data_IF_743199367344
#
_entry.id   IF_743199367344
#
_cell.length_a   1.000
_cell.length_b   1.000
_cell.length_c   1.000
_cell.angle_alpha   90.00
_cell.angle_beta   90.00
_cell.angle_gamma   90.00
#
_symmetry.space_group_name_H-M   'P 1'
#
loop_
_entity.id
_entity.type
_entity.pdbx_description
1 polymer ?
2 non-polymer ?
3 non-polymer ?
4 non-polymer ?
5 non-polymer ?
6 water ?
#
# COMPACT_ATOMS: atom_id res chain seq x y z
N UNK A 21 5.31 -15.12 15.87
CA UNK A 21 6.20 -13.97 16.00
C UNK A 21 5.78 -12.76 15.15
N UNK A 22 6.72 -11.83 14.96
CA UNK A 22 6.55 -10.65 14.12
C UNK A 22 7.07 -10.86 12.70
N UNK A 23 8.16 -11.60 12.56
CA UNK A 23 8.68 -11.99 11.24
C UNK A 23 8.39 -13.47 10.82
N UNK A 24 7.32 -14.03 11.38
CA UNK A 24 6.96 -15.43 11.17
C UNK A 24 6.02 -15.60 9.98
N UNK A 25 6.53 -15.27 8.80
CA UNK A 25 5.81 -15.49 7.56
C UNK A 25 6.75 -15.71 6.40
N UNK A 26 6.21 -16.15 5.26
CA UNK A 26 7.02 -16.41 4.07
C UNK A 26 6.73 -15.38 2.99
N UNK A 27 7.73 -15.18 2.14
CA UNK A 27 7.53 -14.42 0.93
C UNK A 27 6.85 -15.27 -0.15
N UNK A 28 5.95 -14.64 -0.91
CA UNK A 28 5.36 -15.27 -2.07
C UNK A 28 6.32 -16.18 -2.82
N UNK A 29 7.49 -15.68 -3.13
CA UNK A 29 8.39 -16.50 -3.94
C UNK A 29 8.90 -17.74 -3.20
N UNK A 30 9.00 -17.64 -1.88
CA UNK A 30 9.34 -18.83 -1.09
C UNK A 30 8.19 -19.90 -1.19
N UNK A 31 6.95 -19.43 -1.21
CA UNK A 31 5.81 -20.30 -1.19
C UNK A 31 5.68 -20.93 -2.56
N UNK A 32 5.93 -20.12 -3.58
CA UNK A 32 5.85 -20.58 -4.96
C UNK A 32 6.81 -21.76 -5.12
N UNK A 33 7.98 -21.58 -4.55
CA UNK A 33 9.04 -22.55 -4.66
C UNK A 33 8.70 -23.84 -3.87
N UNK A 34 8.03 -23.68 -2.74
CA UNK A 34 7.51 -24.81 -1.99
C UNK A 34 6.50 -25.62 -2.83
N UNK A 35 5.54 -24.92 -3.43
CA UNK A 35 4.47 -25.57 -4.18
C UNK A 35 5.07 -26.30 -5.38
N UNK A 36 6.10 -25.73 -5.99
CA UNK A 36 6.71 -26.34 -7.16
C UNK A 36 7.47 -27.61 -6.75
N UNK A 37 8.15 -27.55 -5.61
CA UNK A 37 8.78 -28.76 -5.08
C UNK A 37 7.75 -29.89 -4.81
N UNK A 38 6.64 -29.56 -4.15
CA UNK A 38 5.65 -30.57 -3.81
C UNK A 38 5.01 -31.16 -5.09
N UNK A 39 4.71 -30.30 -6.04
CA UNK A 39 4.16 -30.78 -7.30
C UNK A 39 5.16 -31.69 -8.01
N UNK A 40 6.44 -31.41 -7.81
CA UNK A 40 7.47 -32.23 -8.42
C UNK A 40 7.50 -33.60 -7.80
N UNK A 41 7.50 -33.64 -6.48
CA UNK A 41 7.34 -34.91 -5.78
C UNK A 41 6.09 -35.65 -6.22
N UNK A 42 5.02 -34.90 -6.47
CA UNK A 42 3.75 -35.56 -6.82
C UNK A 42 3.90 -36.27 -8.16
N UNK A 43 4.66 -35.66 -9.05
CA UNK A 43 4.78 -36.17 -10.39
C UNK A 43 5.67 -37.38 -10.49
N UNK A 44 6.66 -37.50 -9.62
CA UNK A 44 7.52 -38.67 -9.75
C UNK A 44 6.90 -39.89 -9.10
N UNK A 45 5.84 -39.67 -8.36
CA UNK A 45 5.29 -40.71 -7.54
C UNK A 45 4.54 -41.78 -8.35
N UNK A 46 4.67 -43.03 -7.94
CA UNK A 46 3.90 -44.07 -8.62
C UNK A 46 2.62 -44.45 -7.90
N UNK A 47 2.71 -44.63 -6.60
CA UNK A 47 1.55 -44.87 -5.76
C UNK A 47 0.55 -43.72 -5.92
N UNK A 48 -0.67 -44.06 -6.33
CA UNK A 48 -1.72 -43.07 -6.47
C UNK A 48 -2.10 -42.41 -5.16
N UNK A 49 -2.01 -43.16 -4.08
CA UNK A 49 -2.23 -42.64 -2.75
C UNK A 49 -1.23 -41.52 -2.43
N UNK A 50 0.07 -41.80 -2.55
CA UNK A 50 1.09 -40.76 -2.35
C UNK A 50 0.94 -39.58 -3.30
N UNK A 51 0.71 -39.87 -4.57
CA UNK A 51 0.50 -38.81 -5.54
C UNK A 51 -0.63 -37.87 -5.09
N UNK A 52 -1.73 -38.44 -4.61
CA UNK A 52 -2.87 -37.61 -4.20
C UNK A 52 -2.49 -36.75 -3.01
N UNK A 53 -1.78 -37.34 -2.05
CA UNK A 53 -1.33 -36.58 -0.89
C UNK A 53 -0.53 -35.38 -1.32
N UNK A 54 0.53 -35.60 -2.10
CA UNK A 54 1.38 -34.48 -2.53
C UNK A 54 0.65 -33.49 -3.41
N UNK A 55 -0.07 -33.99 -4.40
CA UNK A 55 -0.91 -33.11 -5.20
C UNK A 55 -1.73 -32.18 -4.31
N UNK A 56 -2.42 -32.77 -3.34
CA UNK A 56 -3.35 -32.02 -2.53
C UNK A 56 -2.66 -31.07 -1.58
N UNK A 57 -1.53 -31.47 -1.02
CA UNK A 57 -0.82 -30.56 -0.14
C UNK A 57 -0.40 -29.31 -0.91
N UNK A 58 0.00 -29.50 -2.16
CA UNK A 58 0.38 -28.39 -2.99
C UNK A 58 -0.81 -27.44 -3.16
N UNK A 59 -1.98 -28.00 -3.44
CA UNK A 59 -3.21 -27.22 -3.59
C UNK A 59 -3.54 -26.48 -2.29
N UNK A 60 -3.46 -27.20 -1.18
CA UNK A 60 -3.77 -26.65 0.12
C UNK A 60 -2.79 -25.50 0.53
N UNK A 61 -1.51 -25.69 0.24
CA UNK A 61 -0.52 -24.69 0.54
C UNK A 61 -0.86 -23.39 -0.19
N UNK A 62 -1.09 -23.47 -1.49
CA UNK A 62 -1.49 -22.28 -2.20
C UNK A 62 -2.79 -21.73 -1.67
N UNK A 63 -3.77 -22.59 -1.48
CA UNK A 63 -5.09 -22.10 -1.11
C UNK A 63 -5.05 -21.28 0.19
N UNK A 64 -4.28 -21.77 1.14
CA UNK A 64 -4.21 -21.12 2.42
C UNK A 64 -3.43 -19.81 2.33
N UNK A 65 -2.34 -19.82 1.56
CA UNK A 65 -1.57 -18.59 1.34
C UNK A 65 -2.44 -17.55 0.65
N UNK A 66 -3.35 -18.00 -0.21
CA UNK A 66 -4.20 -17.07 -0.94
C UNK A 66 -5.49 -16.69 -0.19
N UNK A 67 -5.80 -17.33 0.94
CA UNK A 67 -7.08 -17.05 1.64
C UNK A 67 -7.03 -16.87 3.16
N UNK A 68 -5.97 -17.34 3.79
CA UNK A 68 -5.72 -16.93 5.16
C UNK A 68 -6.51 -17.61 6.26
N UNK A 69 -7.29 -18.62 5.92
CA UNK A 69 -8.06 -19.31 6.95
C UNK A 69 -7.17 -20.23 7.75
N UNK A 70 -7.67 -20.66 8.89
CA UNK A 70 -6.96 -21.67 9.66
C UNK A 70 -7.07 -23.01 8.97
N UNK A 71 -6.15 -23.91 9.30
CA UNK A 71 -6.07 -25.18 8.62
C UNK A 71 -7.35 -25.97 8.92
N UNK A 72 -7.79 -25.89 10.18
CA UNK A 72 -9.00 -26.57 10.60
C UNK A 72 -10.21 -26.10 9.83
N UNK A 73 -10.19 -24.84 9.40
CA UNK A 73 -11.30 -24.29 8.62
C UNK A 73 -11.22 -24.76 7.19
N UNK A 74 -10.00 -24.87 6.68
CA UNK A 74 -9.82 -25.22 5.30
C UNK A 74 -10.18 -26.71 5.13
N UNK A 75 -9.81 -27.52 6.13
CA UNK A 75 -10.15 -28.93 6.09
C UNK A 75 -11.66 -29.16 6.14
N UNK A 76 -12.41 -28.20 6.68
CA UNK A 76 -13.85 -28.37 6.85
C UNK A 76 -14.67 -27.94 5.64
N UNK A 77 -14.01 -27.39 4.63
CA UNK A 77 -14.71 -26.92 3.45
C UNK A 77 -15.40 -28.06 2.73
N UNK A 78 -16.66 -27.84 2.34
CA UNK A 78 -17.41 -28.86 1.61
C UNK A 78 -17.95 -28.29 0.32
N UNK A 79 -18.37 -29.17 -0.57
CA UNK A 79 -18.73 -28.70 -1.91
C UNK A 79 -19.76 -27.59 -1.80
N UNK A 80 -20.74 -27.78 -0.91
CA UNK A 80 -21.86 -26.84 -0.82
C UNK A 80 -21.44 -25.44 -0.28
N UNK A 81 -20.27 -25.37 0.36
CA UNK A 81 -19.79 -24.12 0.94
C UNK A 81 -19.26 -23.17 -0.12
N UNK A 82 -19.07 -23.67 -1.34
CA UNK A 82 -18.49 -22.86 -2.39
C UNK A 82 -19.56 -22.34 -3.35
N UNK A 83 -19.37 -21.11 -3.81
CA UNK A 83 -20.28 -20.51 -4.76
C UNK A 83 -19.44 -19.95 -5.89
N UNK A 84 -19.23 -20.77 -6.91
CA UNK A 84 -18.33 -20.43 -8.00
C UNK A 84 -18.86 -19.30 -8.88
N UNK A 85 -20.18 -19.15 -8.92
CA UNK A 85 -20.77 -18.04 -9.67
C UNK A 85 -20.41 -16.70 -9.03
N UNK A 86 -20.56 -16.61 -7.72
CA UNK A 86 -20.20 -15.39 -7.01
C UNK A 86 -18.78 -15.37 -6.47
N UNK A 87 -17.97 -16.36 -6.82
CA UNK A 87 -16.59 -16.40 -6.33
C UNK A 87 -16.46 -16.10 -4.84
N UNK A 88 -17.24 -16.82 -4.03
CA UNK A 88 -17.20 -16.68 -2.59
C UNK A 88 -17.22 -18.04 -1.87
N UNK A 89 -16.68 -18.06 -0.66
CA UNK A 89 -16.58 -19.25 0.16
C UNK A 89 -17.17 -18.96 1.52
N UNK A 90 -17.99 -19.85 2.00
CA UNK A 90 -18.64 -19.71 3.29
C UNK A 90 -17.89 -20.60 4.25
N UNK A 91 -17.28 -20.01 5.26
CA UNK A 91 -16.47 -20.73 6.23
C UNK A 91 -17.30 -20.87 7.49
N UNK A 92 -17.71 -22.10 7.80
CA UNK A 92 -18.71 -22.30 8.85
C UNK A 92 -18.51 -23.51 9.77
N UNK A 93 -17.31 -24.07 9.85
CA UNK A 93 -17.03 -25.02 10.90
C UNK A 93 -15.59 -25.45 10.86
N UNK A 94 -15.24 -26.42 11.70
CA UNK A 94 -13.91 -27.03 11.71
C UNK A 94 -14.05 -28.55 11.91
N UNK A 95 -12.94 -29.26 11.72
CA UNK A 95 -12.97 -30.69 11.94
C UNK A 95 -12.88 -31.13 13.40
N UNK A 96 -13.77 -32.01 13.82
CA UNK A 96 -13.53 -32.83 15.00
C UNK A 96 -12.91 -34.18 14.59
N UNK A 97 -11.78 -34.50 15.19
CA UNK A 97 -11.06 -35.70 14.80
C UNK A 97 -11.50 -36.95 15.55
N UNK A 98 -12.63 -37.50 15.14
CA UNK A 98 -13.02 -38.83 15.58
C UNK A 98 -13.83 -39.48 14.44
N UNK A 99 -14.15 -40.77 14.56
CA UNK A 99 -14.86 -41.47 13.50
C UNK A 99 -16.35 -41.25 13.61
N UNK A 100 -17.03 -41.01 12.50
CA UNK A 100 -18.51 -41.01 12.51
C UNK A 100 -19.04 -42.42 12.34
N UNK A 101 -20.36 -42.56 12.38
CA UNK A 101 -21.05 -43.85 12.34
C UNK A 101 -20.65 -44.70 11.13
N UNK A 102 -20.32 -44.02 10.03
CA UNK A 102 -19.89 -44.69 8.80
C UNK A 102 -18.43 -45.16 8.75
N UNK A 103 -17.65 -44.98 9.81
CA UNK A 103 -16.23 -45.27 9.71
C UNK A 103 -15.39 -44.11 9.18
N UNK A 104 -16.02 -43.15 8.52
CA UNK A 104 -15.32 -41.96 8.08
C UNK A 104 -14.57 -41.33 9.24
N UNK A 105 -13.37 -40.83 8.99
CA UNK A 105 -12.62 -40.19 10.07
C UNK A 105 -12.55 -38.67 9.88
N UNK A 106 -12.90 -37.94 10.92
CA UNK A 106 -12.96 -36.50 10.84
C UNK A 106 -14.34 -36.02 10.50
N UNK A 107 -14.96 -35.29 11.43
CA UNK A 107 -16.36 -34.91 11.30
C UNK A 107 -16.52 -33.39 11.39
N UNK A 108 -17.41 -32.81 10.58
CA UNK A 108 -17.53 -31.34 10.62
C UNK A 108 -18.41 -30.81 11.75
N UNK A 109 -17.85 -29.88 12.52
CA UNK A 109 -18.60 -29.20 13.58
C UNK A 109 -19.19 -27.88 13.05
N UNK A 110 -20.51 -27.76 13.11
CA UNK A 110 -21.24 -26.56 12.70
C UNK A 110 -21.33 -25.50 13.81
N UNK A 111 -21.61 -25.96 15.02
CA UNK A 111 -21.60 -25.14 16.22
C UNK A 111 -20.99 -23.75 16.05
N UNK A 115 -17.99 -18.27 16.67
CA UNK A 115 -18.48 -17.25 15.77
C UNK A 115 -17.36 -16.61 14.96
N UNK A 116 -16.49 -17.47 14.42
CA UNK A 116 -15.45 -17.08 13.48
C UNK A 116 -16.02 -17.25 12.06
N UNK A 117 -17.22 -17.82 12.01
CA UNK A 117 -18.02 -18.00 10.80
C UNK A 117 -18.10 -16.76 9.89
N UNK A 118 -17.78 -16.91 8.63
CA UNK A 118 -17.68 -15.77 7.75
C UNK A 118 -17.71 -16.18 6.30
N UNK A 119 -17.97 -15.21 5.44
CA UNK A 119 -17.94 -15.47 4.02
C UNK A 119 -16.85 -14.64 3.40
N UNK A 120 -15.96 -15.25 2.64
CA UNK A 120 -14.90 -14.49 2.01
C UNK A 120 -14.93 -14.64 0.50
N UNK A 121 -14.14 -13.81 -0.16
CA UNK A 121 -14.12 -13.81 -1.61
C UNK A 121 -13.00 -14.69 -2.10
N UNK A 122 -13.24 -15.32 -3.26
CA UNK A 122 -12.26 -16.20 -3.85
C UNK A 122 -11.73 -15.59 -5.14
N UNK A 123 -10.41 -15.55 -5.27
CA UNK A 123 -9.84 -15.14 -6.54
C UNK A 123 -10.08 -16.22 -7.60
N UNK A 124 -9.76 -15.93 -8.85
CA UNK A 124 -9.97 -16.93 -9.89
C UNK A 124 -9.05 -18.12 -9.68
N UNK A 125 -7.81 -17.83 -9.31
CA UNK A 125 -6.86 -18.87 -8.99
C UNK A 125 -7.41 -19.84 -7.93
N UNK A 126 -7.99 -19.28 -6.87
CA UNK A 126 -8.55 -20.08 -5.81
C UNK A 126 -9.68 -20.96 -6.30
N UNK A 127 -10.43 -20.45 -7.27
CA UNK A 127 -11.48 -21.24 -7.85
C UNK A 127 -10.92 -22.43 -8.65
N UNK A 128 -9.90 -22.21 -9.47
CA UNK A 128 -9.24 -23.32 -10.14
C UNK A 128 -8.82 -24.35 -9.12
N UNK A 129 -8.27 -23.87 -8.02
CA UNK A 129 -7.69 -24.80 -7.06
C UNK A 129 -8.80 -25.70 -6.55
N UNK A 130 -9.89 -25.09 -6.11
CA UNK A 130 -11.05 -25.84 -5.67
C UNK A 130 -11.59 -26.81 -6.75
N UNK A 131 -11.66 -26.35 -8.00
CA UNK A 131 -12.24 -27.17 -9.06
C UNK A 131 -11.38 -28.41 -9.29
N UNK A 132 -10.07 -28.21 -9.21
CA UNK A 132 -9.12 -29.29 -9.40
C UNK A 132 -9.31 -30.32 -8.28
N UNK A 133 -9.42 -29.85 -7.04
CA UNK A 133 -9.64 -30.76 -5.92
C UNK A 133 -10.92 -31.59 -6.13
N UNK A 134 -11.98 -30.89 -6.51
CA UNK A 134 -13.28 -31.51 -6.68
C UNK A 134 -13.25 -32.50 -7.85
N UNK A 135 -12.49 -32.18 -8.88
CA UNK A 135 -12.40 -33.05 -10.03
C UNK A 135 -11.71 -34.34 -9.60
N UNK A 136 -10.59 -34.21 -8.90
CA UNK A 136 -9.94 -35.40 -8.42
C UNK A 136 -10.87 -36.22 -7.54
N UNK A 137 -11.70 -35.52 -6.77
CA UNK A 137 -12.58 -36.20 -5.85
C UNK A 137 -13.72 -36.94 -6.58
N UNK A 138 -14.26 -36.36 -7.64
CA UNK A 138 -15.29 -37.02 -8.41
C UNK A 138 -14.73 -38.31 -8.97
N UNK A 139 -13.52 -38.22 -9.49
CA UNK A 139 -12.90 -39.33 -10.15
C UNK A 139 -12.62 -40.46 -9.16
N UNK A 140 -12.07 -40.16 -8.00
CA UNK A 140 -11.71 -41.20 -7.03
C UNK A 140 -12.94 -41.76 -6.36
N UNK A 141 -13.91 -40.90 -6.18
CA UNK A 141 -15.17 -41.33 -5.66
C UNK A 141 -15.69 -42.45 -6.57
N UNK A 142 -15.73 -42.17 -7.86
CA UNK A 142 -16.30 -43.07 -8.84
C UNK A 142 -15.49 -44.33 -9.04
N UNK A 143 -14.19 -44.21 -9.11
CA UNK A 143 -13.38 -45.36 -9.46
C UNK A 143 -12.69 -46.11 -8.33
N UNK A 144 -12.57 -45.51 -7.15
CA UNK A 144 -11.80 -46.12 -6.08
C UNK A 144 -12.72 -46.50 -4.94
N UNK A 145 -12.82 -47.81 -4.68
CA UNK A 145 -13.80 -48.28 -3.74
C UNK A 145 -13.53 -47.75 -2.33
N UNK A 146 -12.26 -47.49 -2.03
CA UNK A 146 -11.85 -47.03 -0.71
C UNK A 146 -12.13 -45.55 -0.45
N UNK A 147 -12.68 -44.85 -1.42
CA UNK A 147 -12.91 -43.44 -1.29
C UNK A 147 -14.37 -43.18 -1.00
N UNK A 148 -14.67 -42.83 0.24
CA UNK A 148 -16.03 -42.60 0.67
C UNK A 148 -16.29 -41.10 0.61
N UNK A 149 -17.00 -40.66 -0.42
CA UNK A 149 -17.31 -39.25 -0.51
C UNK A 149 -18.17 -38.78 0.66
N UNK A 150 -17.69 -37.84 1.47
CA UNK A 150 -18.55 -37.20 2.46
C UNK A 150 -18.66 -35.69 2.19
N UNK A 151 -18.32 -35.30 0.98
CA UNK A 151 -18.42 -33.92 0.53
C UNK A 151 -17.33 -32.97 0.95
N UNK A 152 -16.30 -33.49 1.58
CA UNK A 152 -15.16 -32.65 1.86
C UNK A 152 -14.37 -32.37 0.59
N UNK A 153 -13.64 -31.27 0.59
CA UNK A 153 -12.87 -30.89 -0.59
C UNK A 153 -11.40 -31.31 -0.48
N UNK A 154 -10.78 -31.08 0.66
CA UNK A 154 -9.36 -31.38 0.78
C UNK A 154 -9.16 -32.67 1.53
N UNK A 155 -9.05 -33.76 0.76
CA UNK A 155 -9.23 -35.08 1.33
C UNK A 155 -8.01 -35.95 1.08
N UNK A 156 -7.89 -37.03 1.85
CA UNK A 156 -6.95 -38.07 1.53
C UNK A 156 -7.65 -39.08 0.61
N UNK A 157 -6.97 -40.19 0.31
CA UNK A 157 -7.47 -41.22 -0.59
C UNK A 157 -8.73 -41.91 -0.07
N UNK A 158 -9.08 -41.69 1.20
CA UNK A 158 -10.25 -42.36 1.76
C UNK A 158 -11.46 -41.45 1.77
N UNK A 159 -11.29 -40.20 1.37
CA UNK A 159 -12.39 -39.24 1.35
C UNK A 159 -12.55 -38.47 2.65
N UNK A 160 -11.67 -38.78 3.61
CA UNK A 160 -11.57 -38.02 4.85
C UNK A 160 -10.79 -36.71 4.69
N UNK A 161 -11.16 -35.66 5.43
CA UNK A 161 -10.32 -34.47 5.47
C UNK A 161 -8.91 -34.87 5.84
N UNK A 162 -7.92 -34.40 5.10
CA UNK A 162 -6.53 -34.72 5.39
C UNK A 162 -6.14 -34.34 6.81
N UNK A 163 -5.34 -35.19 7.42
CA UNK A 163 -4.87 -34.88 8.75
C UNK A 163 -3.81 -33.81 8.77
N UNK A 164 -4.01 -32.90 9.69
CA UNK A 164 -3.13 -31.77 9.93
C UNK A 164 -1.63 -32.12 9.97
N UNK A 165 -1.30 -33.15 10.75
CA UNK A 165 0.06 -33.59 10.95
C UNK A 165 0.70 -34.02 9.65
N UNK A 166 -0.10 -34.61 8.78
CA UNK A 166 0.43 -35.08 7.51
C UNK A 166 0.74 -33.89 6.58
N UNK A 167 -0.21 -32.98 6.46
CA UNK A 167 -0.02 -31.77 5.69
C UNK A 167 1.27 -31.07 6.15
N UNK A 168 1.39 -30.85 7.45
CA UNK A 168 2.54 -30.14 8.00
C UNK A 168 3.88 -30.83 7.74
N UNK A 169 3.90 -32.14 7.86
CA UNK A 169 5.10 -32.93 7.61
C UNK A 169 5.60 -32.72 6.18
N UNK A 170 4.68 -32.78 5.22
CA UNK A 170 5.05 -32.64 3.83
C UNK A 170 5.49 -31.21 3.58
N UNK A 171 4.81 -30.27 4.23
CA UNK A 171 5.16 -28.88 4.05
C UNK A 171 6.57 -28.58 4.60
N UNK A 172 6.90 -29.12 5.76
CA UNK A 172 8.22 -28.84 6.30
C UNK A 172 9.29 -29.41 5.39
N UNK A 173 9.09 -30.68 5.02
CA UNK A 173 10.05 -31.42 4.22
C UNK A 173 10.35 -30.69 2.92
N UNK A 174 9.33 -30.12 2.30
CA UNK A 174 9.49 -29.32 1.09
C UNK A 174 10.28 -28.06 1.38
N UNK A 175 9.83 -27.31 2.39
CA UNK A 175 10.49 -26.08 2.79
C UNK A 175 11.99 -26.29 3.03
N UNK A 176 12.34 -27.31 3.78
CA UNK A 176 13.72 -27.70 3.97
C UNK A 176 14.39 -28.06 2.63
N UNK A 177 13.78 -28.95 1.87
CA UNK A 177 14.32 -29.34 0.58
C UNK A 177 14.59 -28.13 -0.33
N UNK A 178 13.86 -27.06 -0.10
CA UNK A 178 13.90 -25.93 -0.99
C UNK A 178 14.87 -24.88 -0.41
N UNK A 179 15.48 -25.23 0.71
CA UNK A 179 16.48 -24.40 1.34
C UNK A 179 15.96 -23.22 2.15
N UNK A 180 14.66 -23.13 2.37
CA UNK A 180 14.11 -22.18 3.33
C UNK A 180 14.52 -22.61 4.73
N UNK A 181 14.86 -21.64 5.56
CA UNK A 181 15.48 -21.90 6.86
C UNK A 181 14.49 -21.74 8.02
N UNK A 182 13.47 -20.93 7.82
CA UNK A 182 12.46 -20.69 8.83
C UNK A 182 11.71 -21.99 9.20
N UNK A 183 11.15 -22.03 10.40
CA UNK A 183 10.29 -23.14 10.79
C UNK A 183 9.01 -22.94 10.01
N UNK A 184 8.37 -24.03 9.59
CA UNK A 184 7.21 -23.89 8.75
C UNK A 184 6.07 -24.79 9.24
N UNK A 185 4.85 -24.36 8.95
CA UNK A 185 3.67 -25.13 9.27
C UNK A 185 2.52 -24.37 8.66
N UNK A 186 1.31 -24.91 8.72
CA UNK A 186 0.15 -24.19 8.22
C UNK A 186 -0.01 -22.77 8.80
N UNK A 187 0.41 -22.56 10.05
CA UNK A 187 0.27 -21.24 10.65
C UNK A 187 1.00 -20.22 9.79
N UNK A 188 2.20 -20.58 9.37
CA UNK A 188 3.05 -19.62 8.70
C UNK A 188 2.37 -19.23 7.39
N UNK A 189 1.58 -20.13 6.83
CA UNK A 189 0.87 -19.80 5.60
C UNK A 189 -0.25 -18.81 5.88
N UNK A 190 -0.96 -19.00 6.98
CA UNK A 190 -2.05 -18.09 7.28
C UNK A 190 -1.42 -16.71 7.50
N UNK A 191 -0.36 -16.66 8.29
CA UNK A 191 0.41 -15.42 8.53
C UNK A 191 0.86 -14.77 7.22
N UNK A 192 1.23 -15.60 6.26
CA UNK A 192 1.71 -15.12 4.99
C UNK A 192 0.63 -14.37 4.25
N UNK A 193 -0.60 -14.87 4.35
CA UNK A 193 -1.71 -14.19 3.75
C UNK A 193 -1.98 -12.85 4.42
N UNK A 194 -1.80 -12.79 5.74
CA UNK A 194 -2.02 -11.56 6.46
C UNK A 194 -0.93 -10.57 6.05
N UNK A 195 0.27 -11.07 5.88
CA UNK A 195 1.35 -10.22 5.47
C UNK A 195 1.06 -9.70 4.05
N UNK A 196 0.54 -10.56 3.18
CA UNK A 196 0.20 -10.15 1.82
C UNK A 196 -0.85 -9.04 1.81
N UNK A 197 -1.91 -9.21 2.59
CA UNK A 197 -2.97 -8.21 2.61
C UNK A 197 -2.45 -6.87 3.12
N UNK A 198 -1.45 -6.94 3.99
CA UNK A 198 -0.87 -5.76 4.55
C UNK A 198 -0.10 -5.04 3.45
N UNK A 199 0.78 -5.77 2.77
CA UNK A 199 1.55 -5.22 1.67
C UNK A 199 0.69 -4.63 0.57
N UNK A 200 -0.56 -5.02 0.47
CA UNK A 200 -1.40 -4.51 -0.60
C UNK A 200 -2.31 -3.38 -0.10
N UNK A 201 -1.97 -2.86 1.08
CA UNK A 201 -2.67 -1.72 1.61
C UNK A 201 -4.08 -1.94 2.08
N UNK A 202 -4.41 -3.17 2.44
CA UNK A 202 -5.69 -3.45 3.07
C UNK A 202 -5.61 -3.04 4.54
N UNK A 203 -6.72 -2.56 5.07
CA UNK A 203 -6.76 -2.05 6.44
C UNK A 203 -6.84 -3.21 7.42
N UNK A 204 -6.37 -2.97 8.63
CA UNK A 204 -6.44 -3.95 9.68
C UNK A 204 -7.85 -4.49 9.82
N UNK A 205 -8.85 -3.62 9.76
CA UNK A 205 -10.24 -4.08 9.89
C UNK A 205 -10.66 -5.05 8.76
N UNK A 206 -10.29 -4.74 7.52
CA UNK A 206 -10.70 -5.55 6.40
C UNK A 206 -9.98 -6.92 6.42
N UNK A 207 -8.76 -6.90 6.95
CA UNK A 207 -7.95 -8.09 7.03
C UNK A 207 -8.66 -9.03 8.00
N UNK A 208 -9.21 -8.46 9.06
CA UNK A 208 -9.85 -9.29 10.07
C UNK A 208 -11.20 -9.81 9.67
N UNK A 209 -11.92 -9.04 8.88
CA UNK A 209 -13.15 -9.54 8.31
C UNK A 209 -12.85 -10.81 7.50
N UNK A 210 -11.72 -10.79 6.79
CA UNK A 210 -11.38 -11.88 5.89
C UNK A 210 -10.79 -13.09 6.60
N UNK A 211 -9.92 -12.84 7.55
CA UNK A 211 -9.07 -13.86 8.11
C UNK A 211 -9.64 -14.32 9.45
N UNK A 212 -10.67 -13.62 9.93
CA UNK A 212 -11.32 -13.95 11.18
C UNK A 212 -10.75 -13.18 12.35
N UNK A 213 -11.57 -12.93 13.38
CA UNK A 213 -11.16 -12.09 14.52
C UNK A 213 -10.45 -12.86 15.61
N UNK A 214 -10.08 -14.09 15.32
CA UNK A 214 -9.49 -14.93 16.34
C UNK A 214 -7.99 -14.81 16.31
N UNK A 215 -7.39 -14.69 17.48
CA UNK A 215 -5.94 -14.64 17.59
C UNK A 215 -5.47 -13.28 17.07
N UNK A 216 -6.31 -12.28 17.29
CA UNK A 216 -6.06 -10.95 16.77
C UNK A 216 -4.68 -10.43 17.16
N UNK A 217 -4.17 -10.82 18.31
CA UNK A 217 -2.84 -10.39 18.72
C UNK A 217 -1.81 -10.71 17.62
N UNK A 218 -1.84 -11.94 17.11
CA UNK A 218 -0.92 -12.35 16.08
C UNK A 218 -1.11 -11.53 14.80
N UNK A 219 -2.37 -11.44 14.36
CA UNK A 219 -2.75 -10.65 13.21
C UNK A 219 -2.22 -9.21 13.35
N UNK A 220 -2.42 -8.65 14.54
CA UNK A 220 -2.10 -7.26 14.74
C UNK A 220 -0.59 -7.15 14.75
N UNK A 221 0.07 -8.14 15.30
CA UNK A 221 1.51 -8.14 15.35
C UNK A 221 2.14 -8.17 13.95
N UNK A 222 1.54 -8.92 13.03
CA UNK A 222 2.06 -8.98 11.67
C UNK A 222 1.75 -7.68 10.95
N UNK A 223 0.49 -7.27 11.00
CA UNK A 223 0.08 -5.99 10.46
C UNK A 223 1.04 -4.87 10.89
N UNK A 224 1.37 -4.81 12.18
CA UNK A 224 2.28 -3.77 12.64
C UNK A 224 3.66 -3.86 12.04
N UNK A 225 4.18 -5.08 11.98
CA UNK A 225 5.53 -5.27 11.49
C UNK A 225 5.62 -4.86 10.02
N UNK A 226 4.65 -5.32 9.25
CA UNK A 226 4.62 -5.02 7.82
C UNK A 226 4.39 -3.53 7.56
N UNK A 227 3.39 -2.94 8.20
CA UNK A 227 3.12 -1.55 7.95
C UNK A 227 4.26 -0.66 8.41
N UNK A 228 5.06 -1.15 9.35
CA UNK A 228 6.24 -0.41 9.77
C UNK A 228 7.37 -0.48 8.74
N UNK A 229 7.47 -1.59 8.01
CA UNK A 229 8.45 -1.70 6.93
C UNK A 229 8.04 -0.76 5.82
N UNK A 230 6.75 -0.75 5.54
CA UNK A 230 6.23 0.16 4.55
C UNK A 230 6.52 1.63 4.85
N UNK A 231 6.32 2.04 6.09
CA UNK A 231 6.67 3.39 6.51
C UNK A 231 8.16 3.64 6.28
N UNK A 232 9.01 2.66 6.57
CA UNK A 232 10.44 2.87 6.40
C UNK A 232 10.81 2.99 4.92
N UNK A 233 9.93 2.48 4.07
CA UNK A 233 10.16 2.50 2.63
C UNK A 233 9.65 3.80 1.99
N UNK A 234 9.11 4.68 2.83
CA UNK A 234 8.39 5.84 2.34
C UNK A 234 9.23 6.71 1.39
N UNK A 235 10.44 7.11 1.81
CA UNK A 235 11.27 7.97 0.96
C UNK A 235 11.67 7.24 -0.32
N UNK A 236 11.90 5.94 -0.21
CA UNK A 236 12.14 5.12 -1.38
C UNK A 236 11.06 5.22 -2.43
N UNK A 237 9.80 5.12 -2.01
CA UNK A 237 8.72 5.18 -2.96
C UNK A 237 8.67 6.60 -3.53
N UNK A 238 8.83 7.60 -2.67
CA UNK A 238 8.79 8.98 -3.13
C UNK A 238 9.91 9.34 -4.09
N UNK A 239 11.03 8.60 -4.01
CA UNK A 239 12.18 8.84 -4.91
C UNK A 239 11.72 8.70 -6.36
N UNK A 240 10.71 7.85 -6.58
CA UNK A 240 10.21 7.56 -7.91
C UNK A 240 9.31 8.63 -8.51
N UNK A 241 8.93 9.61 -7.70
CA UNK A 241 7.93 10.58 -8.13
C UNK A 241 8.55 11.88 -8.63
N UNK A 242 8.44 12.11 -9.93
CA UNK A 242 8.92 13.34 -10.57
C UNK A 242 7.78 13.83 -11.47
N UNK A 243 7.44 15.10 -11.39
CA UNK A 243 6.28 15.59 -12.12
C UNK A 243 6.61 16.64 -13.16
N UNK A 244 7.89 16.96 -13.34
CA UNK A 244 8.28 18.08 -14.20
C UNK A 244 9.67 17.92 -14.79
N UNK B 20 -12.11 13.34 0.86
CA UNK B 20 -13.55 13.25 1.03
C UNK B 20 -14.27 13.06 -0.31
N UNK B 21 -13.55 13.36 -1.39
CA UNK B 21 -14.03 13.19 -2.78
C UNK B 21 -12.82 13.12 -3.71
N UNK B 22 -13.05 12.81 -4.98
CA UNK B 22 -11.97 12.75 -5.97
C UNK B 22 -11.71 14.17 -6.46
N UNK B 23 -12.69 15.05 -6.26
CA UNK B 23 -12.54 16.47 -6.51
C UNK B 23 -11.68 17.15 -5.43
N UNK B 24 -11.43 16.41 -4.34
CA UNK B 24 -10.72 16.93 -3.18
C UNK B 24 -9.21 16.86 -3.31
N UNK B 25 -8.73 16.21 -4.36
CA UNK B 25 -7.31 16.24 -4.67
C UNK B 25 -7.03 15.94 -6.14
N UNK B 26 -5.79 16.14 -6.54
CA UNK B 26 -5.38 15.94 -7.91
C UNK B 26 -4.68 14.60 -8.08
N UNK B 27 -4.91 13.98 -9.23
CA UNK B 27 -4.11 12.86 -9.63
C UNK B 27 -2.71 13.34 -10.04
N UNK B 28 -1.71 12.47 -9.89
CA UNK B 28 -0.35 12.83 -10.32
C UNK B 28 -0.30 13.40 -11.73
N UNK B 29 -1.05 12.80 -12.64
CA UNK B 29 -0.96 13.21 -14.02
C UNK B 29 -1.61 14.57 -14.21
N UNK B 30 -2.63 14.87 -13.39
CA UNK B 30 -3.23 16.20 -13.47
C UNK B 30 -2.22 17.28 -13.02
N UNK B 31 -1.46 16.96 -11.99
CA UNK B 31 -0.45 17.89 -11.50
C UNK B 31 0.61 18.10 -12.56
N UNK B 32 1.03 17.00 -13.14
CA UNK B 32 2.00 17.00 -14.21
C UNK B 32 1.56 17.88 -15.38
N UNK B 33 0.29 17.78 -15.79
CA UNK B 33 -0.19 18.65 -16.87
C UNK B 33 -0.11 20.11 -16.46
N UNK B 34 -0.44 20.37 -15.20
CA UNK B 34 -0.52 21.75 -14.72
C UNK B 34 0.88 22.35 -14.81
N UNK B 35 1.85 21.61 -14.30
CA UNK B 35 3.22 22.09 -14.26
C UNK B 35 3.68 22.35 -15.69
N UNK B 36 3.29 21.46 -16.58
CA UNK B 36 3.74 21.52 -17.96
C UNK B 36 3.11 22.75 -18.61
N UNK B 37 1.85 22.97 -18.31
CA UNK B 37 1.18 24.12 -18.87
C UNK B 37 1.84 25.41 -18.36
N UNK B 38 2.24 25.40 -17.09
CA UNK B 38 2.76 26.61 -16.49
C UNK B 38 4.13 26.94 -17.07
N UNK B 39 5.00 25.94 -17.13
CA UNK B 39 6.28 26.05 -17.82
C UNK B 39 6.16 26.48 -19.28
N UNK B 40 5.20 25.91 -19.99
CA UNK B 40 4.96 26.29 -21.39
C UNK B 40 4.58 27.77 -21.49
N UNK B 41 3.81 28.29 -20.54
CA UNK B 41 3.46 29.71 -20.55
C UNK B 41 4.69 30.56 -20.25
N UNK B 42 5.52 30.07 -19.34
CA UNK B 42 6.72 30.78 -18.95
C UNK B 42 7.68 30.95 -20.16
N UNK B 43 7.78 29.93 -20.99
CA UNK B 43 8.70 29.97 -22.11
C UNK B 43 8.30 30.96 -23.17
N UNK B 44 7.03 31.31 -23.20
CA UNK B 44 6.50 32.20 -24.22
C UNK B 44 6.61 33.68 -23.81
N UNK B 45 7.12 33.94 -22.62
CA UNK B 45 7.07 35.32 -22.12
C UNK B 45 8.24 36.29 -22.38
N UNK B 46 7.93 37.59 -22.48
CA UNK B 46 8.93 38.62 -22.85
C UNK B 46 9.53 39.30 -21.62
N UNK B 47 8.66 39.86 -20.79
CA UNK B 47 8.97 40.22 -19.41
C UNK B 47 9.65 39.12 -18.53
N UNK B 48 10.92 39.39 -18.15
CA UNK B 48 11.70 38.52 -17.29
C UNK B 48 11.04 38.34 -15.92
N UNK B 49 10.35 39.39 -15.45
CA UNK B 49 9.60 39.34 -14.20
C UNK B 49 8.41 38.35 -14.25
N UNK B 50 7.60 38.41 -15.31
CA UNK B 50 6.54 37.42 -15.49
C UNK B 50 7.04 36.01 -15.70
N UNK B 51 8.08 35.87 -16.49
CA UNK B 51 8.60 34.53 -16.71
C UNK B 51 9.05 33.96 -15.38
N UNK B 52 9.70 34.79 -14.56
CA UNK B 52 10.14 34.35 -13.25
C UNK B 52 8.97 33.89 -12.36
N UNK B 53 7.90 34.67 -12.30
CA UNK B 53 6.73 34.23 -11.53
C UNK B 53 6.29 32.84 -11.99
N UNK B 54 6.05 32.68 -13.29
CA UNK B 54 5.57 31.39 -13.78
C UNK B 54 6.56 30.27 -13.48
N UNK B 55 7.83 30.50 -13.75
CA UNK B 55 8.80 29.44 -13.52
C UNK B 55 8.75 29.00 -12.06
N UNK B 56 8.55 29.97 -11.17
CA UNK B 56 8.54 29.67 -9.75
C UNK B 56 7.23 28.99 -9.27
N UNK B 57 6.10 29.43 -9.84
CA UNK B 57 4.85 28.76 -9.52
C UNK B 57 4.93 27.29 -9.90
N UNK B 58 5.49 26.98 -11.08
CA UNK B 58 5.69 25.61 -11.49
C UNK B 58 6.55 24.81 -10.50
N UNK B 59 7.67 25.38 -10.02
CA UNK B 59 8.51 24.69 -9.05
C UNK B 59 7.77 24.48 -7.75
N UNK B 60 7.10 25.53 -7.28
CA UNK B 60 6.31 25.44 -6.07
C UNK B 60 5.22 24.37 -6.15
N UNK B 61 4.52 24.30 -7.27
CA UNK B 61 3.44 23.35 -7.46
C UNK B 61 4.00 21.94 -7.28
N UNK B 62 5.14 21.66 -7.88
CA UNK B 62 5.64 20.31 -7.79
C UNK B 62 6.12 20.07 -6.36
N UNK B 63 6.78 21.07 -5.81
CA UNK B 63 7.41 20.91 -4.51
C UNK B 63 6.37 20.61 -3.43
N UNK B 64 5.25 21.31 -3.49
CA UNK B 64 4.24 21.12 -2.46
C UNK B 64 3.57 19.76 -2.67
N UNK B 65 3.34 19.37 -3.93
CA UNK B 65 2.80 18.05 -4.25
C UNK B 65 3.73 16.94 -3.79
N UNK B 66 5.04 17.18 -3.81
CA UNK B 66 6.00 16.15 -3.41
C UNK B 66 6.23 16.18 -1.91
N UNK B 67 5.75 17.21 -1.22
CA UNK B 67 6.14 17.36 0.18
C UNK B 67 5.04 17.64 1.20
N UNK B 68 3.94 18.22 0.77
CA UNK B 68 2.74 18.25 1.57
C UNK B 68 2.65 19.32 2.64
N UNK B 69 3.62 20.24 2.69
CA UNK B 69 3.54 21.32 3.68
C UNK B 69 2.43 22.30 3.27
N UNK B 70 1.94 23.10 4.22
CA UNK B 70 1.03 24.19 3.88
C UNK B 70 1.80 25.28 3.13
N UNK B 71 1.08 26.05 2.32
CA UNK B 71 1.80 27.04 1.51
C UNK B 71 2.63 28.04 2.32
N UNK B 72 2.09 28.46 3.47
CA UNK B 72 2.79 29.34 4.40
C UNK B 72 4.10 28.75 4.87
N UNK B 73 4.16 27.44 5.08
CA UNK B 73 5.40 26.82 5.52
C UNK B 73 6.39 26.76 4.36
N UNK B 74 5.87 26.49 3.17
CA UNK B 74 6.73 26.35 2.00
C UNK B 74 7.36 27.73 1.70
N UNK B 75 6.52 28.76 1.69
CA UNK B 75 6.95 30.11 1.50
C UNK B 75 7.99 30.56 2.56
N UNK B 76 8.00 29.95 3.74
CA UNK B 76 8.95 30.34 4.78
C UNK B 76 10.28 29.58 4.71
N UNK B 77 10.41 28.70 3.73
CA UNK B 77 11.67 27.97 3.64
C UNK B 77 12.85 28.93 3.29
N UNK B 78 13.93 28.80 4.05
CA UNK B 78 15.17 29.55 3.77
C UNK B 78 16.34 28.65 3.50
N UNK B 79 17.35 29.19 2.84
CA UNK B 79 18.51 28.39 2.45
C UNK B 79 19.01 27.55 3.62
N UNK B 80 19.07 28.14 4.81
CA UNK B 80 19.69 27.46 5.95
C UNK B 80 18.83 26.32 6.53
N UNK B 81 17.56 26.23 6.12
CA UNK B 81 16.67 25.14 6.57
C UNK B 81 16.89 23.83 5.79
N UNK B 82 17.68 23.89 4.72
CA UNK B 82 17.83 22.75 3.86
C UNK B 82 19.15 22.06 4.13
N UNK B 83 19.07 20.75 4.30
CA UNK B 83 20.26 19.96 4.47
C UNK B 83 20.41 19.05 3.26
N UNK B 84 21.12 19.53 2.25
CA UNK B 84 21.24 18.77 1.00
C UNK B 84 21.99 17.44 1.13
N UNK B 85 22.94 17.35 2.05
CA UNK B 85 23.71 16.13 2.24
C UNK B 85 22.86 15.01 2.85
N UNK B 86 21.99 15.35 3.80
CA UNK B 86 21.09 14.35 4.38
C UNK B 86 19.72 14.36 3.76
N UNK B 87 19.56 15.10 2.67
CA UNK B 87 18.28 15.21 2.03
C UNK B 87 17.14 15.37 3.05
N UNK B 88 17.25 16.42 3.86
CA UNK B 88 16.15 16.74 4.77
C UNK B 88 15.89 18.23 4.78
N UNK B 89 14.68 18.58 5.19
CA UNK B 89 14.25 19.95 5.26
C UNK B 89 13.71 20.22 6.65
N UNK B 90 14.04 21.37 7.16
CA UNK B 90 13.60 21.74 8.47
C UNK B 90 12.44 22.71 8.36
N UNK B 91 11.26 22.29 8.76
CA UNK B 91 10.12 23.18 8.64
C UNK B 91 9.90 23.83 9.97
N UNK B 92 10.24 25.12 10.06
CA UNK B 92 10.33 25.78 11.37
C UNK B 92 9.57 27.10 11.47
N UNK B 93 8.77 27.41 10.47
CA UNK B 93 8.08 28.67 10.51
C UNK B 93 7.04 28.77 9.44
N UNK B 94 6.35 29.90 9.42
CA UNK B 94 5.35 30.19 8.41
C UNK B 94 5.45 31.71 8.15
N UNK B 95 4.86 32.18 7.07
CA UNK B 95 4.94 33.58 6.70
C UNK B 95 3.79 34.41 7.30
N UNK B 96 4.11 35.55 7.87
CA UNK B 96 3.11 36.52 8.28
C UNK B 96 3.15 37.68 7.32
N UNK B 97 1.98 38.07 6.82
CA UNK B 97 1.93 39.02 5.75
C UNK B 97 1.95 40.48 6.25
N UNK B 98 3.10 40.91 6.73
CA UNK B 98 3.33 42.32 6.97
C UNK B 98 4.76 42.69 6.62
N UNK B 99 5.00 44.00 6.56
CA UNK B 99 6.30 44.57 6.20
C UNK B 99 7.30 44.53 7.30
N UNK B 100 8.56 44.26 7.00
CA UNK B 100 9.60 44.37 8.03
C UNK B 100 10.21 45.77 7.97
N UNK B 101 11.16 46.08 8.86
CA UNK B 101 11.50 47.48 8.93
C UNK B 101 12.33 47.98 7.76
N UNK B 102 12.71 47.10 6.84
CA UNK B 102 13.32 47.62 5.61
C UNK B 102 12.39 47.62 4.43
N UNK B 103 11.13 47.28 4.65
CA UNK B 103 10.17 47.32 3.57
C UNK B 103 9.96 45.96 2.89
N UNK B 104 10.62 44.92 3.37
CA UNK B 104 10.37 43.59 2.85
C UNK B 104 8.97 43.18 3.30
N UNK B 105 8.23 42.55 2.40
CA UNK B 105 6.86 42.16 2.68
C UNK B 105 6.78 40.65 2.87
N UNK B 106 6.22 40.22 4.00
CA UNK B 106 6.13 38.81 4.35
C UNK B 106 7.32 38.53 5.28
N UNK B 107 7.05 38.22 6.55
CA UNK B 107 8.14 37.92 7.52
C UNK B 107 7.98 36.51 8.05
N UNK B 108 9.08 35.85 8.35
CA UNK B 108 9.00 34.50 8.84
C UNK B 108 8.72 34.47 10.33
N UNK B 109 7.64 33.82 10.70
CA UNK B 109 7.28 33.68 12.09
C UNK B 109 7.72 32.30 12.58
N UNK B 110 8.36 32.22 13.72
CA UNK B 110 8.82 30.94 14.22
C UNK B 110 8.25 30.66 15.60
N UNK B 111 7.15 31.32 15.96
CA UNK B 111 6.71 31.22 17.34
C UNK B 111 6.36 29.75 17.64
N UNK B 112 6.63 29.34 18.86
CA UNK B 112 6.65 27.93 19.24
C UNK B 112 5.27 27.29 19.39
N UNK B 113 4.31 28.03 19.96
CA UNK B 113 2.98 27.50 20.27
C UNK B 113 2.17 26.98 19.05
N UNK B 114 2.10 27.78 17.99
CA UNK B 114 1.59 27.28 16.72
C UNK B 114 2.62 26.27 16.19
N UNK B 115 2.91 25.27 17.02
CA UNK B 115 3.97 24.31 16.74
C UNK B 115 3.49 23.19 15.84
N UNK B 116 3.94 23.22 14.59
CA UNK B 116 3.90 22.05 13.73
C UNK B 116 5.29 21.75 13.21
N UNK B 117 6.30 22.25 13.92
CA UNK B 117 7.66 22.18 13.45
C UNK B 117 8.22 20.75 13.42
N UNK B 118 8.84 20.42 12.28
CA UNK B 118 9.21 19.06 11.96
C UNK B 118 10.32 19.07 10.93
N UNK B 119 11.06 17.99 10.89
CA UNK B 119 12.04 17.79 9.85
C UNK B 119 11.50 16.71 8.93
N UNK B 120 11.55 16.94 7.62
CA UNK B 120 11.04 15.93 6.70
C UNK B 120 12.12 15.55 5.72
N UNK B 121 11.97 14.37 5.12
CA UNK B 121 12.91 13.90 4.13
C UNK B 121 12.59 14.51 2.80
N UNK B 122 13.64 14.81 2.01
CA UNK B 122 13.48 15.28 0.64
C UNK B 122 13.94 14.24 -0.37
N UNK B 123 13.21 14.15 -1.47
CA UNK B 123 13.62 13.29 -2.56
C UNK B 123 14.61 14.03 -3.46
N UNK B 124 15.30 13.26 -4.31
CA UNK B 124 16.27 13.88 -5.21
C UNK B 124 15.63 14.96 -6.04
N UNK B 125 14.39 14.72 -6.46
CA UNK B 125 13.70 15.68 -7.30
C UNK B 125 13.47 16.95 -6.47
N UNK B 126 13.06 16.78 -5.21
CA UNK B 126 12.80 17.95 -4.37
C UNK B 126 14.09 18.78 -4.18
N UNK B 127 15.19 18.08 -3.93
CA UNK B 127 16.48 18.73 -3.85
C UNK B 127 16.82 19.53 -5.11
N UNK B 128 16.54 18.92 -6.26
CA UNK B 128 16.80 19.50 -7.55
C UNK B 128 16.02 20.80 -7.63
N UNK B 129 14.73 20.69 -7.33
CA UNK B 129 13.82 21.84 -7.32
C UNK B 129 14.37 22.99 -6.46
N UNK B 130 14.73 22.68 -5.21
CA UNK B 130 15.32 23.68 -4.34
C UNK B 130 16.59 24.30 -4.95
N UNK B 131 17.50 23.46 -5.46
CA UNK B 131 18.75 23.97 -6.04
C UNK B 131 18.45 24.94 -7.18
N UNK B 132 17.42 24.64 -7.95
CA UNK B 132 17.07 25.49 -9.07
C UNK B 132 16.61 26.86 -8.58
N UNK B 133 15.74 26.88 -7.57
CA UNK B 133 15.19 28.14 -7.08
C UNK B 133 16.29 29.00 -6.49
N UNK B 134 17.18 28.36 -5.73
CA UNK B 134 18.27 29.05 -5.05
C UNK B 134 19.26 29.67 -6.06
N UNK B 135 19.63 28.89 -7.06
CA UNK B 135 20.48 29.38 -8.12
C UNK B 135 19.89 30.64 -8.76
N UNK B 136 18.61 30.59 -9.06
CA UNK B 136 17.93 31.74 -9.63
C UNK B 136 17.98 32.94 -8.66
N UNK B 137 17.78 32.68 -7.36
CA UNK B 137 17.86 33.77 -6.37
C UNK B 137 19.28 34.37 -6.29
N UNK B 138 20.29 33.54 -6.47
CA UNK B 138 21.65 34.05 -6.45
C UNK B 138 21.91 35.00 -7.61
N UNK B 139 21.51 34.63 -8.82
CA UNK B 139 21.56 35.53 -9.96
C UNK B 139 20.99 36.90 -9.58
N UNK B 140 19.74 36.89 -9.12
CA UNK B 140 19.03 38.11 -8.80
C UNK B 140 19.68 38.88 -7.70
N UNK B 141 20.15 38.16 -6.70
CA UNK B 141 20.77 38.85 -5.58
C UNK B 141 22.00 39.63 -6.07
N UNK B 142 22.79 38.99 -6.92
CA UNK B 142 23.94 39.66 -7.47
C UNK B 142 23.61 40.78 -8.48
N UNK B 143 22.59 40.62 -9.32
CA UNK B 143 22.46 41.56 -10.47
C UNK B 143 21.34 42.57 -10.31
N UNK B 144 20.33 42.19 -9.55
CA UNK B 144 19.12 42.98 -9.53
C UNK B 144 19.08 43.86 -8.29
N UNK B 145 19.12 45.18 -8.49
CA UNK B 145 19.25 46.09 -7.36
C UNK B 145 18.01 46.01 -6.48
N UNK B 146 16.86 45.72 -7.07
CA UNK B 146 15.65 45.68 -6.29
C UNK B 146 15.30 44.34 -5.64
N UNK B 147 16.25 43.41 -5.63
CA UNK B 147 16.00 42.14 -4.95
C UNK B 147 16.57 42.28 -3.54
N UNK B 148 15.70 42.38 -2.56
CA UNK B 148 16.14 42.42 -1.17
C UNK B 148 16.33 40.98 -0.68
N UNK B 149 17.57 40.52 -0.57
CA UNK B 149 17.77 39.12 -0.20
C UNK B 149 17.62 38.83 1.29
N UNK B 150 16.57 38.10 1.66
CA UNK B 150 16.36 37.64 3.03
C UNK B 150 16.45 36.11 3.20
N UNK B 151 16.99 35.43 2.18
CA UNK B 151 17.25 33.98 2.23
C UNK B 151 16.08 33.10 1.97
N UNK B 152 14.98 33.70 1.54
CA UNK B 152 13.83 32.91 1.16
C UNK B 152 14.12 32.17 -0.13
N UNK B 153 13.50 31.01 -0.28
CA UNK B 153 13.73 30.23 -1.46
C UNK B 153 12.66 30.50 -2.53
N UNK B 154 11.41 30.52 -2.13
CA UNK B 154 10.32 30.67 -3.10
C UNK B 154 9.86 32.11 -3.14
N UNK B 155 10.49 32.88 -4.00
CA UNK B 155 10.39 34.32 -3.90
C UNK B 155 9.87 34.93 -5.17
N UNK B 156 9.42 36.16 -5.07
CA UNK B 156 9.17 36.96 -6.26
C UNK B 156 10.42 37.80 -6.53
N UNK B 157 10.34 38.70 -7.51
CA UNK B 157 11.54 39.39 -7.98
C UNK B 157 12.07 40.46 -7.01
N UNK B 158 11.36 40.72 -5.93
CA UNK B 158 11.85 41.66 -4.95
C UNK B 158 12.47 40.91 -3.80
N UNK B 159 12.54 39.58 -3.89
CA UNK B 159 13.16 38.81 -2.82
C UNK B 159 12.17 38.44 -1.71
N UNK B 160 10.92 38.87 -1.85
CA UNK B 160 9.87 38.55 -0.86
C UNK B 160 9.35 37.16 -1.08
N UNK B 161 8.83 36.52 -0.04
CA UNK B 161 8.13 35.25 -0.25
C UNK B 161 6.99 35.54 -1.21
N UNK B 162 6.77 34.70 -2.22
CA UNK B 162 5.69 34.95 -3.17
C UNK B 162 4.31 35.01 -2.49
N UNK B 163 3.48 35.94 -2.89
CA UNK B 163 2.15 36.04 -2.27
C UNK B 163 1.24 34.89 -2.71
N UNK B 164 0.52 34.31 -1.76
CA UNK B 164 -0.29 33.14 -2.05
C UNK B 164 -1.37 33.37 -3.12
N UNK B 165 -1.98 34.55 -3.17
CA UNK B 165 -2.97 34.78 -4.21
C UNK B 165 -2.39 34.80 -5.60
N UNK B 166 -1.15 35.24 -5.74
CA UNK B 166 -0.59 35.26 -7.07
C UNK B 166 -0.22 33.83 -7.50
N UNK B 167 0.10 32.99 -6.53
CA UNK B 167 0.34 31.60 -6.80
C UNK B 167 -1.02 30.95 -7.20
N UNK B 168 -2.05 31.14 -6.37
CA UNK B 168 -3.33 30.51 -6.62
C UNK B 168 -3.93 30.90 -7.95
N UNK B 169 -3.76 32.15 -8.34
CA UNK B 169 -4.38 32.63 -9.57
C UNK B 169 -3.77 31.90 -10.77
N UNK B 170 -2.45 31.84 -10.80
CA UNK B 170 -1.77 31.11 -11.84
C UNK B 170 -2.11 29.62 -11.82
N UNK B 171 -2.08 29.00 -10.66
CA UNK B 171 -2.50 27.62 -10.49
C UNK B 171 -3.92 27.37 -11.05
N UNK B 172 -4.84 28.25 -10.71
CA UNK B 172 -6.20 28.11 -11.20
C UNK B 172 -6.28 28.14 -12.72
N UNK B 173 -5.68 29.15 -13.35
CA UNK B 173 -5.68 29.25 -14.80
C UNK B 173 -5.04 28.05 -15.48
N UNK B 174 -3.92 27.59 -14.94
CA UNK B 174 -3.32 26.38 -15.43
C UNK B 174 -4.36 25.26 -15.40
N UNK B 175 -5.01 25.04 -14.25
CA UNK B 175 -6.02 23.97 -14.16
C UNK B 175 -7.15 24.14 -15.21
N UNK B 176 -7.63 25.36 -15.37
CA UNK B 176 -8.64 25.62 -16.37
C UNK B 176 -8.15 25.21 -17.78
N UNK B 177 -6.99 25.73 -18.16
CA UNK B 177 -6.47 25.57 -19.51
C UNK B 177 -6.17 24.13 -19.85
N UNK B 178 -6.09 23.29 -18.84
CA UNK B 178 -5.61 21.95 -19.06
C UNK B 178 -6.82 21.05 -18.88
N UNK B 179 -7.98 21.69 -18.68
CA UNK B 179 -9.23 20.96 -18.53
C UNK B 179 -9.55 20.29 -17.20
N UNK B 180 -8.88 20.65 -16.13
CA UNK B 180 -9.28 20.15 -14.83
C UNK B 180 -10.54 20.91 -14.35
N UNK B 181 -11.57 20.18 -13.97
CA UNK B 181 -12.81 20.82 -13.54
C UNK B 181 -12.97 20.74 -12.02
N UNK B 182 -11.86 20.67 -11.30
CA UNK B 182 -11.87 20.80 -9.85
C UNK B 182 -11.62 22.24 -9.36
N UNK B 183 -12.05 22.50 -8.14
CA UNK B 183 -11.75 23.75 -7.42
C UNK B 183 -10.29 23.69 -6.92
N UNK B 184 -9.46 24.66 -7.30
CA UNK B 184 -8.04 24.52 -6.95
C UNK B 184 -7.48 25.70 -6.17
N UNK B 185 -6.54 25.38 -5.29
CA UNK B 185 -5.71 26.36 -4.59
C UNK B 185 -4.53 25.57 -4.07
N UNK B 186 -3.58 26.25 -3.43
CA UNK B 186 -2.48 25.54 -2.81
C UNK B 186 -2.95 24.29 -2.00
N UNK B 187 -4.08 24.39 -1.29
CA UNK B 187 -4.57 23.30 -0.41
C UNK B 187 -4.64 21.96 -1.12
N UNK B 188 -5.13 21.97 -2.36
CA UNK B 188 -5.34 20.74 -3.08
C UNK B 188 -4.01 20.05 -3.30
N UNK B 189 -2.93 20.83 -3.42
CA UNK B 189 -1.60 20.24 -3.57
C UNK B 189 -1.18 19.52 -2.29
N UNK B 190 -1.41 20.15 -1.15
CA UNK B 190 -1.15 19.47 0.10
C UNK B 190 -2.00 18.20 0.19
N UNK B 191 -3.27 18.31 -0.18
CA UNK B 191 -4.16 17.15 -0.12
C UNK B 191 -3.70 16.06 -1.04
N UNK B 192 -3.23 16.47 -2.21
CA UNK B 192 -2.71 15.53 -3.18
C UNK B 192 -1.54 14.76 -2.59
N UNK B 193 -0.66 15.41 -1.84
CA UNK B 193 0.46 14.69 -1.27
C UNK B 193 -0.02 13.67 -0.27
N UNK B 194 -0.97 14.07 0.56
CA UNK B 194 -1.53 13.14 1.54
C UNK B 194 -2.18 11.93 0.82
N UNK B 195 -2.85 12.20 -0.30
CA UNK B 195 -3.49 11.15 -1.04
C UNK B 195 -2.46 10.17 -1.58
N UNK B 196 -1.35 10.72 -2.05
CA UNK B 196 -0.27 9.93 -2.60
C UNK B 196 0.31 9.05 -1.53
N UNK B 197 0.52 9.57 -0.34
CA UNK B 197 1.18 8.75 0.67
C UNK B 197 0.21 7.66 1.13
N UNK B 198 -1.06 7.98 1.11
CA UNK B 198 -2.07 7.00 1.44
C UNK B 198 -2.10 5.85 0.40
N UNK B 199 -2.05 6.19 -0.88
CA UNK B 199 -2.03 5.14 -1.89
C UNK B 199 -0.71 4.35 -1.82
N UNK B 200 0.32 4.90 -1.21
CA UNK B 200 1.58 4.16 -1.15
C UNK B 200 1.67 3.30 0.11
N UNK B 201 0.54 3.20 0.81
CA UNK B 201 0.48 2.40 2.01
C UNK B 201 1.26 2.92 3.20
N UNK B 202 1.41 4.24 3.31
CA UNK B 202 2.03 4.86 4.48
C UNK B 202 1.01 4.95 5.62
N UNK B 203 1.42 4.62 6.84
CA UNK B 203 0.52 4.64 7.97
C UNK B 203 0.08 6.08 8.25
N UNK B 204 -1.07 6.25 8.88
CA UNK B 204 -1.53 7.58 9.22
C UNK B 204 -0.56 8.30 10.16
N UNK B 205 -0.03 7.57 11.14
CA UNK B 205 0.96 8.14 12.03
C UNK B 205 2.12 8.72 11.20
N UNK B 206 2.60 7.99 10.20
CA UNK B 206 3.74 8.45 9.41
C UNK B 206 3.36 9.66 8.55
N UNK B 207 2.20 9.62 7.92
CA UNK B 207 1.70 10.74 7.16
C UNK B 207 1.69 12.00 8.06
N UNK B 208 1.14 11.83 9.23
CA UNK B 208 0.98 12.91 10.18
C UNK B 208 2.36 13.50 10.58
N UNK B 209 3.38 12.66 10.75
CA UNK B 209 4.70 13.14 11.07
C UNK B 209 5.28 13.95 9.91
N UNK B 210 4.89 13.64 8.68
CA UNK B 210 5.51 14.29 7.54
C UNK B 210 4.83 15.62 7.20
N UNK B 211 3.53 15.64 7.38
CA UNK B 211 2.66 16.69 6.88
C UNK B 211 2.16 17.61 8.01
N UNK B 212 2.46 17.24 9.25
CA UNK B 212 2.07 18.00 10.41
C UNK B 212 0.62 17.78 10.82
N UNK B 213 0.24 18.25 12.01
CA UNK B 213 -1.09 17.97 12.56
C UNK B 213 -2.17 19.03 12.25
N UNK B 214 -1.81 20.02 11.43
CA UNK B 214 -2.74 21.09 11.10
C UNK B 214 -3.87 20.67 10.14
N UNK B 215 -5.10 20.99 10.48
CA UNK B 215 -6.21 20.64 9.60
C UNK B 215 -6.30 19.10 9.54
N UNK B 216 -6.04 18.47 10.68
CA UNK B 216 -6.04 16.99 10.78
C UNK B 216 -7.40 16.39 10.43
N UNK B 217 -8.46 17.16 10.49
CA UNK B 217 -9.75 16.62 10.12
C UNK B 217 -9.66 16.28 8.65
N UNK B 218 -9.02 17.14 7.90
CA UNK B 218 -8.89 16.90 6.47
C UNK B 218 -7.93 15.76 6.16
N UNK B 219 -6.79 15.72 6.83
CA UNK B 219 -5.82 14.65 6.63
C UNK B 219 -6.54 13.32 6.87
N UNK B 220 -7.31 13.29 7.95
CA UNK B 220 -8.06 12.15 8.35
C UNK B 220 -9.06 11.73 7.28
N UNK B 221 -9.84 12.70 6.80
CA UNK B 221 -10.84 12.33 5.82
C UNK B 221 -10.25 11.84 4.49
N UNK B 222 -9.05 12.30 4.14
CA UNK B 222 -8.46 11.86 2.87
C UNK B 222 -7.97 10.44 3.04
N UNK B 223 -7.20 10.22 4.10
CA UNK B 223 -6.72 8.92 4.48
C UNK B 223 -7.87 7.90 4.53
N UNK B 224 -8.96 8.21 5.21
CA UNK B 224 -10.08 7.28 5.23
C UNK B 224 -10.69 7.07 3.88
N UNK B 225 -10.77 8.10 3.08
CA UNK B 225 -11.42 7.88 1.80
C UNK B 225 -10.58 6.90 0.99
N UNK B 226 -9.26 7.11 1.00
CA UNK B 226 -8.37 6.33 0.15
C UNK B 226 -8.27 4.91 0.69
N UNK B 227 -8.08 4.79 1.99
CA UNK B 227 -8.00 3.45 2.54
C UNK B 227 -9.30 2.66 2.30
N UNK B 228 -10.44 3.34 2.29
CA UNK B 228 -11.69 2.69 1.93
C UNK B 228 -11.67 2.24 0.45
N UNK B 229 -11.09 3.05 -0.43
CA UNK B 229 -10.98 2.64 -1.83
C UNK B 229 -10.09 1.40 -1.95
N UNK B 230 -8.98 1.41 -1.23
CA UNK B 230 -8.05 0.31 -1.30
C UNK B 230 -8.66 -1.02 -0.78
N UNK B 231 -9.42 -0.93 0.31
CA UNK B 231 -10.15 -2.08 0.79
C UNK B 231 -11.11 -2.62 -0.30
N UNK B 232 -11.86 -1.74 -0.95
CA UNK B 232 -12.72 -2.19 -2.03
C UNK B 232 -11.94 -2.83 -3.18
N UNK B 233 -10.68 -2.45 -3.35
CA UNK B 233 -9.89 -2.96 -4.47
C UNK B 233 -9.20 -4.28 -4.11
N UNK B 234 -9.45 -4.77 -2.89
CA UNK B 234 -8.77 -5.96 -2.35
C UNK B 234 -8.84 -7.17 -3.29
N UNK B 235 -10.05 -7.60 -3.59
CA UNK B 235 -10.18 -8.76 -4.45
C UNK B 235 -9.49 -8.54 -5.80
N UNK B 236 -9.56 -7.32 -6.30
CA UNK B 236 -8.91 -6.98 -7.56
C UNK B 236 -7.41 -7.20 -7.46
N UNK B 237 -6.81 -6.76 -6.37
CA UNK B 237 -5.39 -6.98 -6.16
C UNK B 237 -5.11 -8.49 -6.03
N UNK B 238 -5.89 -9.20 -5.20
CA UNK B 238 -5.66 -10.63 -5.01
C UNK B 238 -5.77 -11.44 -6.30
N UNK B 239 -6.61 -10.98 -7.23
CA UNK B 239 -6.75 -11.70 -8.49
C UNK B 239 -5.41 -11.85 -9.25
N UNK B 240 -4.43 -11.02 -8.93
CA UNK B 240 -3.12 -11.10 -9.60
C UNK B 240 -2.21 -12.14 -8.96
N UNK B 241 -2.65 -12.70 -7.84
CA UNK B 241 -1.77 -13.61 -7.11
C UNK B 241 -2.04 -15.06 -7.51
N UNK B 242 -1.00 -15.73 -7.96
CA UNK B 242 -1.09 -17.10 -8.45
C UNK B 242 0.29 -17.62 -8.10
N UNK B 243 0.38 -18.80 -7.51
CA UNK B 243 1.66 -19.29 -7.02
C UNK B 243 2.04 -20.62 -7.61
N UNK B 244 1.26 -21.10 -8.58
CA UNK B 244 1.60 -22.32 -9.29
C UNK B 244 0.95 -22.42 -10.66
X LIG C 1 -4.06 -26.57 -11.03
X LIG D 1 -3.40 -22.60 10.75
X LIG D 1 -4.27 -22.34 9.62
X LIG D 1 -2.83 -21.33 11.23
X LIG D 1 -4.16 -23.18 11.88
X LIG D 1 -2.33 -23.48 10.33
X LIG E 1 -4.74 -38.11 6.29
X LIG F 1 3.80 9.12 -14.44
X LIG F 1 3.57 9.70 -13.04
X LIG F 1 3.49 11.15 -13.13
X LIG F 1 2.25 9.16 -12.52
X LIG F 1 4.66 9.24 -12.05
X LIG F 1 6.13 9.57 -12.39
X LIG F 1 6.80 9.99 -11.22
X LIG F 1 6.38 10.62 -13.48
X LIG G 1 0.61 -0.42 -2.42
X LIG G 1 1.32 -1.71 -2.32
X LIG G 1 1.57 0.54 -2.97
X LIG G 1 -0.56 -0.55 -3.28
X LIG G 1 0.20 0.00 -1.09
X LIG H 1 6.37 -13.72 -8.46
X LIG H 1 5.21 -14.30 -7.66
X LIG H 1 4.60 -15.35 -8.44
X LIG H 1 5.75 -14.93 -6.38
X LIG H 1 4.19 -13.20 -7.29
X LIG H 1 3.09 -12.90 -8.33
X LIG H 1 1.92 -13.63 -8.05
X LIG H 1 3.48 -13.16 -9.79
X LIG I 1 1.80 -6.58 -6.58
X LIG I 1 1.09 -7.33 -5.44
X LIG I 1 -0.25 -7.64 -5.91
X LIG I 1 0.98 -6.46 -4.19
X LIG I 1 1.83 -8.63 -5.15
X LIG I 1 3.26 -8.40 -4.68
X LIG I 1 3.30 -8.27 -3.26
X LIG I 1 4.19 -9.54 -5.12
X LIG J 1 4.18 4.38 -8.58
X LIG J 1 3.99 5.77 -7.97
X LIG J 1 4.41 5.73 -6.59
X LIG J 1 4.88 6.76 -8.72
X LIG J 1 2.51 6.22 -8.08
X LIG J 1 1.51 5.33 -7.35
X LIG J 1 0.59 6.11 -6.61
X LIG J 1 0.74 4.43 -8.31
X LIG K 1 4.20 38.21 -5.14
X LIG L 1 14.91 39.29 -13.10
X LIG L 1 14.88 37.87 -12.74
X LIG L 1 14.54 39.44 -14.50
X LIG L 1 13.95 40.01 -12.27
X LIG L 1 16.27 39.82 -12.93
X LIG M 1 -8.55 3.04 -5.72
X LIG M 1 -7.29 3.90 -5.61
X LIG M 1 -6.23 3.10 -6.20
X LIG M 1 -6.93 4.17 -4.16
X LIG M 1 -7.45 5.21 -6.38
X LIG M 1 -7.94 6.40 -5.54
X LIG M 1 -9.20 6.84 -6.00
X LIG M 1 -7.01 7.59 -5.64
X LIG N 1 -0.95 44.84 5.20
X LIG N 1 -2.34 44.33 5.22
X LIG N 1 -0.35 44.53 3.90
X LIG N 1 -0.93 46.30 5.34
X LIG N 1 -0.20 44.22 6.30
X LIG O 1 14.45 21.66 -13.24
#
# INVERSE_FOLDING_TARGET
XHHHHHHSSGVDLGTENLYFQSNAYLELNEIESIIKDINTKAQKMHSGIHKRFYLFVALMTEFQALNGMRIGEMLAIQNEDIDFDNKSLNINGTIHWFHDESGGFGVKDTTKTESSYRTIGLSSRSCEILKKAILENKKDSKWNDGYLNRNFVFTNHKGNPMQTERFNKILREAAKDVGIDKEVSSHILRHSHISLLSQQGVSLKAIMDRVGHSDHRTTLSIYSHVTEQMDKDMMNKLEQVKLG
XHHHHHHSSGVDLGTENLYFQSNAYLELNEIESIIKDINTKAQKMHSGIHKRFYLFVALMTEFQALNGMRIGEMLAIQNEDIDFDNKSLNINGTIHWFHDESGGFGVKDTTKTESSYRTIGLSSRSCEILKKAILENKKDSKWNDGYLNRNFVFTNHKGNPMQTERFNKILREAAKDVGIDKEVSSHILRHSHISLLSQQGVSLKAIMDRVGHSDHRTTLSIYSHVTEQMDKDMMNKLEQVKLG
CL CL
SO4 S O1 O2 O3 O4
CL CL
MRD C1 C2 O2 CM C3 C4 O4 C5
SO4 S O1 O2 O3 O4
MRD C1 C2 O2 CM C3 C4 O4 C5
MPD C1 C2 O2 CM C3 C4 O4 C5
MPD C1 C2 O2 CM C3 C4 O4 C5
CL CL
SO4 S O1 O2 O3 O4
MRD C1 C2 O2 CM C3 C4 O4 C5
SO4 S O1 O2 O3 O4
CL CL
#
